data_IF_002631309554
#
_entry.id   IF_002631309554
#
_cell.length_a   1.000
_cell.length_b   1.000
_cell.length_c   1.000
_cell.angle_alpha   90.00
_cell.angle_beta   90.00
_cell.angle_gamma   90.00
#
_symmetry.space_group_name_H-M   'P 1'
#
loop_
_entity.id
_entity.type
_entity.pdbx_description
1 polymer ?
#
# COMPACT_ATOMS: atom_id res chain seq x y z
N UNK A 1 35.23 -43.14 -10.13
CA UNK A 1 35.21 -42.10 -11.15
C UNK A 1 33.15 -41.78 -11.01
N UNK A 2 32.27 -40.82 -10.76
CA UNK A 2 31.09 -40.69 -11.14
C UNK A 2 30.66 -40.76 -13.09
N UNK A 3 30.09 -41.39 -12.72
CA UNK A 3 28.98 -41.96 -14.27
C UNK A 3 29.29 -40.37 -14.60
N UNK A 4 28.70 -40.10 -15.98
CA UNK A 4 28.39 -38.89 -16.55
C UNK A 4 26.61 -38.66 -16.63
N UNK A 5 26.21 -39.79 -16.96
CA UNK A 5 24.80 -39.39 -16.14
C UNK A 5 24.14 -39.30 -14.98
N UNK A 6 25.14 -39.51 -13.73
CA UNK A 6 24.68 -39.42 -12.89
C UNK A 6 25.80 -37.74 -12.30
N UNK A 7 26.35 -37.37 -12.93
CA UNK A 7 26.48 -35.99 -13.11
C UNK A 7 25.70 -35.19 -13.58
N UNK A 8 25.00 -35.66 -14.52
CA UNK A 8 23.91 -35.08 -15.14
C UNK A 8 22.91 -34.69 -15.01
N UNK A 9 22.22 -35.97 -13.62
CA UNK A 9 21.35 -35.49 -13.28
C UNK A 9 21.30 -34.78 -11.91
N UNK A 10 22.65 -34.92 -11.14
CA UNK A 10 23.03 -33.63 -10.10
C UNK A 10 23.00 -32.62 -10.25
N UNK A 11 23.29 -32.22 -11.17
CA UNK A 11 23.35 -30.96 -11.80
C UNK A 11 22.08 -30.65 -12.20
N UNK A 12 21.49 -31.22 -13.29
CA UNK A 12 19.73 -30.66 -13.22
C UNK A 12 18.99 -30.88 -11.69
N UNK A 13 19.67 -31.39 -10.68
CA UNK A 13 18.73 -31.29 -9.30
C UNK A 13 19.41 -30.10 -8.90
N UNK A 14 20.45 -29.62 -8.91
CA UNK A 14 20.83 -28.69 -8.30
C UNK A 14 20.56 -27.58 -8.85
N UNK A 15 19.99 -27.43 -10.00
CA UNK A 15 20.14 -26.39 -10.84
C UNK A 15 18.05 -25.98 -10.33
N UNK A 16 17.39 -26.92 -10.75
CA UNK A 16 16.03 -27.26 -10.19
C UNK A 16 15.33 -26.36 -9.24
N UNK A 17 16.50 -26.46 -8.10
CA UNK A 17 16.28 -25.95 -6.78
C UNK A 17 16.59 -24.30 -6.77
N UNK A 18 17.44 -23.89 -7.87
CA UNK A 18 17.80 -22.60 -7.76
C UNK A 18 16.67 -21.87 -8.67
N UNK A 19 16.07 -22.37 -9.71
CA UNK A 19 15.31 -22.04 -10.19
C UNK A 19 13.86 -21.97 -9.72
N UNK A 20 13.50 -22.92 -8.69
CA UNK A 20 12.25 -22.74 -8.00
C UNK A 20 12.50 -21.89 -6.73
N UNK A 21 13.51 -21.50 -6.03
CA UNK A 21 14.91 -20.29 -4.91
C UNK A 21 13.69 -19.28 -5.85
N UNK A 22 14.37 -19.08 -7.19
CA UNK A 22 14.25 -17.47 -7.88
C UNK A 22 12.83 -17.45 -8.36
N UNK A 23 12.17 -18.58 -8.37
CA UNK A 23 10.24 -18.43 -8.59
C UNK A 23 9.88 -18.07 -7.15
N UNK A 24 10.13 -18.81 -5.88
CA UNK A 24 9.26 -18.20 -4.98
C UNK A 24 9.57 -16.72 -4.63
N UNK A 25 11.27 -16.91 -4.93
CA UNK A 25 11.78 -15.50 -4.50
C UNK A 25 10.89 -13.96 -5.21
N UNK A 26 10.64 -13.99 -6.62
CA UNK A 26 9.57 -13.14 -7.37
C UNK A 26 8.38 -13.11 -6.86
N UNK A 27 7.85 -14.43 -6.55
CA UNK A 27 6.21 -14.41 -6.27
C UNK A 27 5.97 -13.82 -4.61
N UNK A 28 6.84 -14.14 -4.00
CA UNK A 28 6.69 -13.46 -2.81
C UNK A 28 7.41 -11.41 -2.35
N UNK A 29 8.10 -11.52 -3.64
CA UNK A 29 8.41 -9.85 -3.81
C UNK A 29 6.42 -9.17 -3.86
N UNK A 30 6.11 -9.67 -5.18
CA UNK A 30 5.06 -8.79 -5.19
C UNK A 30 4.00 -8.84 -3.80
N UNK A 31 3.88 -9.91 -3.55
CA UNK A 31 3.29 -10.21 -2.28
C UNK A 31 3.80 -9.50 -0.87
N UNK A 32 4.62 -8.90 -0.95
CA UNK A 32 5.42 -8.25 0.22
C UNK A 32 5.35 -6.87 0.22
N UNK A 33 5.24 -6.33 -1.29
CA UNK A 33 5.05 -4.99 -1.54
C UNK A 33 3.43 -4.42 -1.55
N UNK A 34 2.51 -5.49 -1.77
CA UNK A 34 1.22 -5.33 -1.45
C UNK A 34 1.01 -5.57 -0.53
N UNK A 35 1.99 -6.54 0.64
CA UNK A 35 1.25 -6.26 2.00
C UNK A 35 2.21 -5.00 3.05
N UNK A 36 3.25 -4.61 2.74
CA UNK A 36 3.92 -3.43 3.15
C UNK A 36 2.79 -2.11 2.93
N UNK A 37 2.29 -1.62 1.73
CA UNK A 37 1.39 -0.98 0.88
C UNK A 37 0.16 -1.29 2.16
N UNK A 38 -0.26 -2.15 1.86
CA UNK A 38 -1.59 -2.35 3.34
C UNK A 38 -1.14 -1.86 4.56
N UNK A 39 0.01 -1.82 5.01
CA UNK A 39 0.66 -2.09 6.59
C UNK A 39 0.72 -0.54 6.61
N UNK A 40 1.37 0.28 5.97
CA UNK A 40 1.12 2.10 5.59
C UNK A 40 0.33 2.43 5.99
N UNK A 41 -0.82 2.15 4.83
CA UNK A 41 -1.91 2.25 4.48
C UNK A 41 -3.12 2.56 5.93
N UNK A 42 -2.79 1.27 6.53
CA UNK A 42 -3.61 0.92 7.65
C UNK A 42 -2.94 2.53 8.98
N UNK A 43 -2.10 2.31 9.59
CA UNK A 43 -1.66 3.78 9.91
C UNK A 43 -2.43 4.61 9.46
N UNK A 44 -2.09 5.39 8.08
CA UNK A 44 -2.45 6.24 8.13
C UNK A 44 -3.85 6.94 8.30
N UNK A 45 -4.68 5.71 7.23
CA UNK A 45 -6.15 5.39 7.91
C UNK A 45 -6.44 5.77 8.86
N UNK A 46 -6.28 4.88 9.95
CA UNK A 46 -6.20 4.86 11.86
C UNK A 46 -6.51 6.52 12.20
N UNK A 47 -5.26 7.40 11.73
CA UNK A 47 -4.88 8.84 12.05
C UNK A 47 -6.02 9.53 11.41
N UNK A 48 -6.57 8.96 9.95
CA UNK A 48 -7.24 10.14 9.13
C UNK A 48 -8.77 9.76 9.71
N UNK A 49 -9.09 8.66 10.20
CA UNK A 49 -10.28 7.95 10.33
C UNK A 49 -11.01 8.85 11.74
N UNK A 50 -9.64 8.56 12.97
CA UNK A 50 -9.81 9.07 14.05
C UNK A 50 -10.26 10.66 14.21
N UNK A 51 -9.12 11.24 13.42
CA UNK A 51 -9.41 12.90 13.28
C UNK A 51 -10.47 13.20 12.90
N UNK A 52 -11.53 12.25 12.31
CA UNK A 52 -12.94 12.58 11.25
C UNK A 52 -13.92 11.73 12.09
N UNK A 53 -13.79 11.31 13.26
CA UNK A 53 -14.80 10.45 13.64
C UNK A 53 -16.28 11.50 14.19
N UNK A 54 -15.64 12.84 14.41
CA UNK A 54 -17.06 14.12 14.66
C UNK A 54 -17.63 14.59 13.60
N UNK A 55 -17.05 13.99 11.95
CA UNK A 55 -17.64 14.69 10.91
C UNK A 55 -18.06 13.52 10.42
N UNK A 56 -19.44 14.12 9.86
CA UNK A 56 -20.75 13.19 9.15
C UNK A 56 -21.32 13.04 7.72
N UNK A 57 -20.78 14.03 7.44
CA UNK A 57 -20.64 14.43 5.72
C UNK A 57 -19.51 14.30 4.78
N UNK A 58 -19.24 14.30 3.96
CA UNK A 58 -18.18 14.48 2.59
C UNK A 58 -17.90 15.61 2.78
N UNK A 59 -18.83 16.93 2.54
CA UNK A 59 -18.88 17.92 3.09
C UNK A 59 -17.61 18.43 4.04
N UNK A 60 -18.38 18.02 5.30
CA UNK A 60 -17.29 18.66 6.84
C UNK A 60 -15.92 17.57 6.07
N UNK A 61 -15.78 16.46 6.35
CA UNK A 61 -14.38 15.95 5.88
C UNK A 61 -13.21 16.62 5.13
N UNK A 62 -14.30 17.05 3.80
CA UNK A 62 -13.04 17.35 2.42
C UNK A 62 -12.68 18.90 3.10
N UNK A 63 -13.45 19.95 3.94
CA UNK A 63 -13.26 21.09 4.27
C UNK A 63 -12.49 20.89 5.86
N UNK A 64 -12.43 20.03 6.43
CA UNK A 64 -11.27 19.50 7.57
C UNK A 64 -10.43 19.17 6.92
N UNK A 65 -9.97 18.62 5.88
CA UNK A 65 -8.68 18.38 5.49
C UNK A 65 -8.30 19.61 4.50
N UNK A 66 -9.01 19.98 4.26
CA UNK A 66 -8.68 21.61 3.33
C UNK A 66 -7.91 22.44 4.61
N UNK A 67 -8.65 22.31 5.56
CA UNK A 67 -8.03 23.05 6.19
C UNK A 67 -6.89 22.24 6.94
N UNK A 68 -6.75 21.39 7.44
CA UNK A 68 -4.99 20.51 7.54
C UNK A 68 -4.02 21.02 6.58
N UNK A 69 -4.60 20.90 5.40
CA UNK A 69 -3.46 21.32 4.25
C UNK A 69 -3.02 22.59 4.31
N UNK A 70 -4.34 23.41 4.50
CA UNK A 70 -4.19 25.25 5.02
C UNK A 70 -3.29 25.27 6.10
N UNK A 71 -3.70 24.92 7.41
CA UNK A 71 -2.61 24.84 8.07
C UNK A 71 -1.26 24.17 8.46
N UNK A 72 -0.70 22.97 7.85
CA UNK A 72 0.32 22.58 8.10
C UNK A 72 0.30 21.66 8.62
N UNK A 73 -0.42 21.03 8.71
CA UNK A 73 -0.91 19.43 9.95
C UNK A 73 -0.15 18.57 8.96
N UNK A 74 0.83 18.24 9.77
CA UNK A 74 1.50 17.14 8.46
C UNK A 74 1.35 15.60 9.32
N UNK A 75 0.90 15.16 10.41
CA UNK A 75 0.57 14.38 10.32
C UNK A 75 -0.76 13.66 10.25
N UNK A 76 -1.64 14.78 9.62
CA UNK A 76 -2.82 14.19 8.95
C UNK A 76 -2.93 14.03 7.22
N UNK A 77 -1.98 15.31 7.38
CA UNK A 77 -1.76 15.46 5.42
C UNK A 77 -0.86 14.33 4.72
N UNK A 78 0.29 13.88 5.52
CA UNK A 78 1.24 13.18 5.25
C UNK A 78 0.48 11.73 5.48
N UNK A 79 -0.57 11.70 6.29
CA UNK A 79 -1.43 10.06 6.52
C UNK A 79 -2.47 10.40 5.00
N UNK A 80 -3.27 11.70 4.54
CA UNK A 80 -3.90 11.82 3.51
C UNK A 80 -3.29 11.41 2.14
N UNK A 81 -1.88 12.06 2.17
CA UNK A 81 -1.24 11.90 0.77
C UNK A 81 -0.59 10.31 0.96
N UNK A 82 -0.48 9.30 1.77
CA UNK A 82 -0.22 8.29 1.91
C UNK A 82 -1.36 7.56 1.55
N UNK A 83 -2.40 7.83 1.83
CA UNK A 83 -3.37 6.87 1.49
C UNK A 83 -3.91 7.02 -0.06
N UNK A 84 -3.67 8.57 -0.84
CA UNK A 84 -3.85 8.55 -2.15
C UNK A 84 -2.65 8.26 -2.91
N UNK A 85 -1.70 7.91 -2.68
CA UNK A 85 -0.32 7.53 -3.17
C UNK A 85 0.06 5.68 -3.61
N UNK A 86 -1.22 5.46 -2.19
CA UNK A 86 -0.51 3.90 -2.56
C UNK A 86 -2.00 2.66 -2.24
N UNK A 87 -2.96 3.65 -1.86
CA UNK A 87 -4.70 3.20 -2.42
C UNK A 87 -5.65 3.70 -1.82
N UNK A 88 -5.97 4.33 -2.14
CA UNK A 88 -7.31 5.75 -2.53
C UNK A 88 -8.25 4.57 -2.23
N UNK A 89 -8.38 3.56 -2.42
CA UNK A 89 -9.74 2.74 -2.18
C UNK A 89 -10.09 2.61 -0.66
N UNK A 90 -8.88 2.81 0.41
CA UNK A 90 -9.00 2.83 2.00
C UNK A 90 -10.06 4.01 2.25
N UNK A 91 -10.62 5.06 1.92
CA UNK A 91 -10.98 5.81 2.12
C UNK A 91 -13.20 6.04 2.01
N UNK A 92 -13.22 4.92 1.25
CA UNK A 92 -14.65 4.25 0.91
C UNK A 92 -15.14 4.20 2.23
N UNK A 93 -14.24 3.71 3.27
CA UNK A 93 -14.88 3.34 4.34
C UNK A 93 -15.75 4.31 5.04
N UNK A 94 -14.98 6.02 4.76
CA UNK A 94 -14.81 7.36 5.61
C UNK A 94 -15.82 8.01 4.30
N UNK A 95 -15.37 7.88 2.85
CA UNK A 95 -16.03 8.65 1.87
C UNK A 95 -16.41 8.19 0.96
N UNK A 96 -17.63 9.27 0.23
CA UNK A 96 -18.32 8.59 -1.11
C UNK A 96 -16.52 8.89 -2.27
N UNK A 97 -16.92 8.16 -3.54
CA UNK A 97 -15.61 7.77 -4.21
C UNK A 97 -15.77 9.60 -5.30
N UNK A 98 -16.60 10.72 -5.22
CA UNK A 98 -16.60 11.82 -5.78
C UNK A 98 -15.50 12.53 -4.21
N UNK A 99 -16.00 12.48 -3.40
CA UNK A 99 -14.95 13.31 -2.30
C UNK A 99 -13.52 12.66 -2.14
N UNK A 100 -13.14 11.95 -2.49
CA UNK A 100 -12.32 10.60 -2.53
C UNK A 100 -11.11 11.61 -3.59
N UNK A 101 -11.58 11.23 -4.86
CA UNK A 101 -11.59 12.03 -5.94
C UNK A 101 -10.92 13.81 -5.29
N UNK A 102 -11.86 14.38 -4.85
CA UNK A 102 -11.56 15.37 -4.10
C UNK A 102 -9.99 16.23 -3.56
N UNK A 103 -10.01 15.45 -2.59
CA UNK A 103 -9.17 15.44 -1.24
C UNK A 103 -7.91 14.92 -2.09
N UNK A 104 -7.54 13.64 -2.62
CA UNK A 104 -6.60 13.23 -3.21
C UNK A 104 -6.28 14.65 -4.40
N UNK A 105 -6.76 15.17 -4.86
CA UNK A 105 -6.18 16.57 -5.85
C UNK A 105 -5.83 17.71 -4.91
N UNK A 106 -5.96 17.79 -3.50
CA UNK A 106 -5.40 18.85 -2.92
C UNK A 106 -3.72 18.86 -3.00
N UNK A 107 -3.34 17.30 -3.19
CA UNK A 107 -1.81 17.00 -3.33
C UNK A 107 -1.33 17.71 -4.49
N UNK A 108 -1.68 18.76 -5.37
CA UNK A 108 -1.38 18.83 -6.77
C UNK A 108 -0.77 20.32 -6.84
#
# INVERSE_FOLDING_TARGET
MLNKKNILWYSFISVSGWLFAAYLMFMHLDSDRDFINDKITVNAYNIVSQSLQDKKSDQEIIEQIQFWFKNGWTAQTGSVTTICNNDRQKFKKILSDSAIVTICRLHI
#
